data_IF_902529577427
#
_entry.id   IF_902529577427
#
_cell.length_a   1.000
_cell.length_b   1.000
_cell.length_c   1.000
_cell.angle_alpha   90.00
_cell.angle_beta   90.00
_cell.angle_gamma   90.00
#
_symmetry.space_group_name_H-M   'P 1'
#
loop_
_entity.id
_entity.type
_entity.pdbx_description
1 polymer ?
#
# COMPACT_ATOMS: atom_id res chain seq x y z
N UNK A 1 13.07 3.65 -8.54
CA UNK A 1 11.70 3.47 -7.74
C UNK A 1 10.86 1.91 -8.03
N UNK A 2 10.50 1.04 -7.09
CA UNK A 2 10.27 0.10 -7.68
C UNK A 2 9.16 0.13 -7.16
N UNK A 3 8.25 0.32 -8.13
CA UNK A 3 6.28 0.55 -7.26
C UNK A 3 6.01 -1.22 -7.95
N UNK A 4 5.40 -1.01 -6.50
CA UNK A 4 4.60 -1.85 -5.93
C UNK A 4 3.24 -2.42 -7.26
N UNK A 5 3.10 -3.47 -7.73
CA UNK A 5 2.57 -3.68 -8.97
C UNK A 5 0.89 -3.27 -8.86
N UNK A 6 0.30 -3.15 -8.01
CA UNK A 6 -0.82 -2.65 -7.66
C UNK A 6 -0.51 -1.00 -7.32
N UNK A 7 0.32 -0.19 -7.66
CA UNK A 7 0.58 1.25 -7.25
C UNK A 7 -0.08 1.50 -9.04
N UNK A 8 -0.84 2.34 -9.11
CA UNK A 8 -1.53 2.75 -10.52
C UNK A 8 0.40 3.50 -10.99
N UNK A 9 0.51 3.23 -12.22
CA UNK A 9 1.78 3.53 -13.02
C UNK A 9 1.63 4.94 -12.68
N UNK A 10 2.71 5.03 -12.27
CA UNK A 10 3.04 7.03 -12.14
C UNK A 10 3.42 7.45 -13.80
N UNK A 11 2.12 7.15 -14.03
CA UNK A 11 2.02 8.91 -15.40
C UNK A 11 1.44 9.90 -15.09
N UNK A 12 1.88 11.21 -15.49
CA UNK A 12 1.41 12.61 -15.25
C UNK A 12 -0.70 12.10 -15.45
N UNK A 13 -0.54 11.70 -13.83
CA UNK A 13 -2.38 11.81 -13.77
C UNK A 13 -2.82 13.63 -14.27
N UNK A 14 -3.47 13.22 -15.52
CA UNK A 14 -3.66 14.90 -16.11
C UNK A 14 -3.53 16.16 -15.02
N UNK A 15 -3.47 17.44 -15.27
CA UNK A 15 -3.67 18.16 -14.57
C UNK A 15 -4.89 18.06 -13.68
N UNK A 16 -4.96 18.43 -12.37
CA UNK A 16 -6.49 18.44 -11.18
C UNK A 16 -6.82 17.24 -10.68
N UNK A 17 -5.73 16.36 -10.99
CA UNK A 17 -5.49 15.34 -9.73
C UNK A 17 -5.11 15.25 -8.16
N UNK A 18 -5.97 15.41 -7.77
CA UNK A 18 -5.31 15.84 -5.39
C UNK A 18 -4.39 15.06 -5.13
N UNK A 19 -3.48 14.97 -5.69
CA UNK A 19 -2.06 14.31 -5.31
C UNK A 19 -1.82 14.06 -4.06
N UNK A 20 -2.19 14.95 -2.81
CA UNK A 20 -1.84 14.90 -1.72
C UNK A 20 -2.88 13.73 -1.59
N UNK A 21 -3.87 13.29 -1.88
CA UNK A 21 -4.82 13.01 -1.27
C UNK A 21 -4.93 11.17 -1.38
N UNK A 22 -4.07 11.11 -2.89
CA UNK A 22 -3.40 9.94 -2.95
C UNK A 22 -2.62 9.09 -2.77
N UNK A 23 -1.52 10.51 -1.97
CA UNK A 23 -0.47 9.83 -1.25
C UNK A 23 -0.79 9.48 0.06
N UNK A 24 -2.03 10.24 0.96
CA UNK A 24 -2.86 9.74 2.09
C UNK A 24 -3.30 8.30 1.98
N UNK A 25 -3.79 8.16 0.81
CA UNK A 25 -4.56 6.96 0.79
C UNK A 25 -3.27 5.29 0.38
N UNK A 26 -2.39 6.09 -0.27
CA UNK A 26 -0.98 5.20 -0.60
C UNK A 26 -0.42 4.70 1.03
N UNK A 27 0.02 5.69 1.38
CA UNK A 27 0.39 5.43 3.17
C UNK A 27 -0.80 4.36 3.96
N UNK A 28 -1.63 4.92 4.15
CA UNK A 28 -2.58 4.20 4.73
C UNK A 28 -2.62 2.84 4.17
N UNK A 29 -2.95 2.18 3.16
CA UNK A 29 -3.04 1.28 2.28
C UNK A 29 -1.82 0.40 2.54
N UNK A 30 -0.27 0.71 2.90
CA UNK A 30 0.82 0.21 3.03
C UNK A 30 0.98 -0.54 4.75
N UNK A 31 0.38 0.94 5.36
CA UNK A 31 0.62 0.47 7.30
C UNK A 31 -0.47 -1.14 6.81
N UNK A 32 -1.75 -0.86 6.48
CA UNK A 32 -2.94 -2.06 6.74
C UNK A 32 -2.33 -3.50 6.23
N UNK A 33 -1.56 -2.78 4.91
CA UNK A 33 -0.68 -4.40 4.66
C UNK A 33 -0.11 -4.57 5.18
N UNK A 34 0.90 -3.98 6.12
CA UNK A 34 1.80 -4.73 7.33
C UNK A 34 1.47 -5.48 8.21
N UNK A 35 0.30 -4.73 9.13
CA UNK A 35 -0.56 -5.16 9.83
C UNK A 35 -1.04 -6.51 9.27
N UNK A 36 -1.53 -6.62 8.31
CA UNK A 36 -2.08 -7.67 7.78
C UNK A 36 -0.74 -8.82 7.72
N UNK A 37 0.03 -8.63 7.22
CA UNK A 37 0.93 -9.75 7.42
C UNK A 37 1.77 -9.54 8.37
N UNK A 38 1.70 -8.66 9.70
CA UNK A 38 2.21 -9.46 10.89
C UNK A 38 1.63 -10.40 11.36
N UNK A 39 -0.12 -10.10 11.26
CA UNK A 39 -0.89 -10.86 12.06
C UNK A 39 -0.82 -12.57 11.25
N UNK A 40 -0.90 -12.80 9.72
CA UNK A 40 -0.47 -13.80 9.07
C UNK A 40 0.78 -14.03 9.54
N UNK A 41 1.54 -13.59 9.86
CA UNK A 41 3.00 -14.12 10.38
C UNK A 41 2.72 -15.05 11.82
N UNK A 42 2.33 -13.99 12.89
CA UNK A 42 1.49 -14.87 14.00
C UNK A 42 0.74 -15.66 14.04
N UNK A 43 -0.11 -15.72 13.26
CA UNK A 43 -0.81 -16.62 12.97
C UNK A 43 -0.07 -17.99 12.76
N UNK A 44 0.66 -17.51 11.85
CA UNK A 44 1.79 -18.64 11.08
C UNK A 44 2.71 -19.36 12.36
N UNK A 45 3.18 -18.72 13.55
CA UNK A 45 3.97 -19.40 14.17
C UNK A 45 3.29 -20.11 15.04
N UNK A 46 2.09 -19.48 15.51
CA UNK A 46 0.94 -20.33 16.50
C UNK A 46 0.69 -21.75 15.84
N UNK A 47 0.68 -22.11 15.17
CA UNK A 47 0.41 -23.41 14.12
C UNK A 47 1.13 -24.12 14.05
N UNK A 48 2.81 -23.50 13.77
CA UNK A 48 3.98 -24.34 13.65
C UNK A 48 4.71 -24.86 14.96
#
# INVERSE_FOLDING_TARGET
>A
ANLARWEPAHGRFRFLHPWKQYLKVGTATRACAYCVEALNAATNSEYK
#
